data_IF_164231162063
#
_entry.id   IF_164231162063
#
_cell.length_a   1.000
_cell.length_b   1.000
_cell.length_c   1.000
_cell.angle_alpha   90.00
_cell.angle_beta   90.00
_cell.angle_gamma   90.00
#
_symmetry.space_group_name_H-M   'P 1'
#
loop_
_entity.id
_entity.type
_entity.pdbx_description
1 polymer ?
#
# COMPACT_ATOMS: atom_id res chain seq x y z
N UNK A 1 -9.96 -23.72 -32.57
CA UNK A 1 -10.57 -22.73 -32.28
C UNK A 1 -10.99 -21.60 -32.55
N UNK A 2 -11.97 -20.98 -32.54
CA UNK A 2 -11.97 -20.18 -33.62
C UNK A 2 -12.93 -18.98 -32.39
N UNK A 3 -12.34 -17.65 -32.49
CA UNK A 3 -13.38 -16.43 -31.83
C UNK A 3 -14.04 -15.79 -32.71
N UNK A 4 -14.99 -15.43 -32.35
CA UNK A 4 -16.35 -15.14 -33.34
C UNK A 4 -16.63 -13.87 -32.20
N UNK A 5 -16.39 -12.22 -32.77
CA UNK A 5 -16.75 -10.91 -32.38
C UNK A 5 -17.91 -10.05 -32.19
N UNK A 6 -18.61 -11.02 -33.84
CA UNK A 6 -19.46 -9.92 -34.22
C UNK A 6 -20.54 -9.41 -33.89
N UNK A 7 -21.36 -10.26 -32.31
CA UNK A 7 -21.56 -9.63 -31.43
C UNK A 7 -21.24 -8.76 -30.69
N UNK A 8 -20.11 -8.52 -30.31
CA UNK A 8 -19.85 -7.95 -29.38
C UNK A 8 -20.06 -6.56 -29.22
N UNK A 9 -20.06 -5.90 -28.11
CA UNK A 9 -20.54 -4.65 -27.82
C UNK A 9 -19.81 -3.43 -28.32
N UNK A 10 -19.45 -2.53 -29.03
CA UNK A 10 -18.46 -1.46 -29.29
C UNK A 10 -17.61 -1.21 -27.63
N UNK A 11 -16.40 -1.17 -28.09
CA UNK A 11 -15.26 -0.72 -27.36
C UNK A 11 -16.16 0.58 -26.21
N UNK A 12 -16.38 0.12 -24.95
CA UNK A 12 -16.73 1.12 -24.27
C UNK A 12 -15.34 1.97 -23.94
N UNK A 13 -15.44 3.17 -23.86
CA UNK A 13 -14.05 4.57 -23.95
C UNK A 13 -14.03 4.08 -22.61
N UNK A 14 -12.77 4.34 -22.39
CA UNK A 14 -12.33 4.39 -20.87
C UNK A 14 -12.68 5.56 -20.19
N UNK A 15 -13.61 5.69 -19.14
CA UNK A 15 -14.08 6.48 -18.14
C UNK A 15 -12.98 7.67 -18.04
N UNK A 16 -12.51 8.34 -18.79
CA UNK A 16 -11.50 8.74 -18.21
C UNK A 16 -11.13 10.35 -17.92
N UNK A 17 -12.47 10.48 -17.27
CA UNK A 17 -12.12 12.18 -16.16
C UNK A 17 -11.84 11.87 -14.79
N UNK A 18 -11.14 12.14 -14.44
CA UNK A 18 -11.12 11.92 -12.91
C UNK A 18 -12.10 12.39 -11.86
N UNK A 19 -11.97 11.23 -11.14
CA UNK A 19 -13.28 11.34 -9.98
C UNK A 19 -12.83 12.86 -8.85
N UNK A 20 -13.48 14.00 -9.01
CA UNK A 20 -13.19 15.38 -8.29
C UNK A 20 -12.74 15.16 -6.87
N UNK A 21 -11.56 15.94 -6.59
CA UNK A 21 -10.79 16.07 -5.58
C UNK A 21 -11.64 15.99 -4.30
N UNK A 22 -11.54 15.44 -3.42
CA UNK A 22 -12.02 15.62 -1.85
C UNK A 22 -13.05 15.28 -2.22
N UNK A 23 -13.69 13.76 -2.68
CA UNK A 23 -15.11 12.97 -3.15
C UNK A 23 -14.82 11.89 -1.98
N UNK A 24 -16.47 12.07 -1.22
CA UNK A 24 -16.72 11.49 -0.70
C UNK A 24 -17.72 10.36 -1.17
N UNK A 25 -17.43 9.02 -1.00
CA UNK A 25 -17.95 7.92 -1.69
C UNK A 25 -18.04 6.39 -0.51
N UNK A 26 -18.60 5.42 -0.85
CA UNK A 26 -18.63 4.26 -0.89
C UNK A 26 -18.02 3.49 -1.81
N UNK A 27 -16.80 2.86 -0.95
CA UNK A 27 -15.97 1.73 -2.23
C UNK A 27 -15.64 0.90 -1.47
N UNK A 28 -15.44 -0.18 -2.92
CA UNK A 28 -15.18 -1.97 -2.35
C UNK A 28 -13.74 -1.56 -2.77
N UNK A 29 -12.78 -2.77 -2.45
CA UNK A 29 -11.41 -2.97 -2.76
C UNK A 29 -11.45 -4.27 -3.46
N UNK A 30 -10.90 -4.44 -4.26
CA UNK A 30 -10.38 -5.63 -5.08
C UNK A 30 -8.92 -5.68 -4.77
N UNK A 31 -8.34 -7.01 -4.48
CA UNK A 31 -6.83 -7.60 -4.33
C UNK A 31 -6.42 -7.89 -5.95
N UNK A 32 -5.48 -7.41 -6.65
CA UNK A 32 -5.13 -8.22 -7.79
C UNK A 32 -3.79 -8.59 -7.11
N UNK A 33 -3.80 -10.03 -7.54
CA UNK A 33 -2.23 -10.56 -7.47
C UNK A 33 -1.81 -10.70 -8.09
N UNK A 34 -0.60 -10.14 -7.16
CA UNK A 34 0.99 -9.71 -8.34
C UNK A 34 1.65 -11.18 -7.92
N UNK A 35 1.64 -12.10 -7.79
CA UNK A 35 2.61 -13.36 -7.84
C UNK A 35 3.50 -13.39 -7.11
N UNK A 36 3.61 -13.07 -5.84
CA UNK A 36 4.44 -13.33 -4.78
C UNK A 36 3.41 -13.67 -3.42
N UNK A 37 4.06 -14.76 -2.96
CA UNK A 37 3.37 -14.89 -1.94
C UNK A 37 3.61 -14.28 -0.44
N UNK A 38 2.04 -13.70 0.23
CA UNK A 38 2.58 -13.50 1.57
C UNK A 38 2.74 -14.22 2.93
N UNK A 39 2.12 -14.21 3.85
CA UNK A 39 3.27 -14.33 5.03
C UNK A 39 1.90 -15.26 5.53
N UNK A 40 0.93 -15.49 5.36
CA UNK A 40 0.01 -16.16 5.22
C UNK A 40 -0.15 -17.48 4.47
N UNK A 41 -0.32 -18.46 4.27
CA UNK A 41 -0.93 -19.48 3.35
C UNK A 41 -2.14 -19.27 2.25
N UNK A 42 -3.03 -18.57 2.93
CA UNK A 42 -4.04 -18.10 2.39
C UNK A 42 -3.44 -17.26 1.43
N UNK A 43 -2.63 -16.13 1.97
CA UNK A 43 -1.47 -14.86 0.58
C UNK A 43 -0.83 -15.65 -0.30
N UNK A 44 -0.93 -16.49 -0.93
CA UNK A 44 0.26 -16.76 -1.72
C UNK A 44 -0.69 -17.01 -2.56
N UNK A 45 0.44 -16.31 -3.66
CA UNK A 45 0.14 -15.32 -5.30
C UNK A 45 0.04 -13.92 -4.87
N UNK A 46 -0.15 -13.47 -3.81
CA UNK A 46 -1.28 -12.30 -3.45
C UNK A 46 -0.38 -11.05 -3.60
N UNK A 47 0.66 -10.82 -3.35
CA UNK A 47 1.40 -9.68 -3.45
C UNK A 47 2.35 -9.38 -4.65
N UNK A 48 2.45 -7.99 -4.89
CA UNK A 48 3.00 -7.75 -6.06
C UNK A 48 4.95 -7.50 -5.53
N UNK A 49 5.89 -7.93 -6.01
CA UNK A 49 7.50 -7.03 -5.84
C UNK A 49 7.21 -5.89 -6.67
N UNK A 50 7.92 -4.99 -6.01
CA UNK A 50 8.50 -4.02 -6.30
C UNK A 50 9.40 -3.99 -7.44
N UNK A 51 9.89 -3.41 -8.95
CA UNK A 51 10.73 -3.68 -9.45
C UNK A 51 12.57 -3.54 -9.38
N UNK A 52 12.21 -2.18 -8.30
CA UNK A 52 13.93 -1.70 -7.86
C UNK A 52 14.47 -1.44 -6.52
N UNK A 53 13.32 -2.18 -5.83
CA UNK A 53 13.74 -2.66 -4.10
C UNK A 53 13.26 -4.12 -3.56
N UNK A 54 13.43 -4.57 -2.54
CA UNK A 54 12.78 -5.33 -1.49
C UNK A 54 11.20 -5.32 -1.29
N UNK A 55 10.91 -4.47 -1.94
CA UNK A 55 9.79 -4.02 -1.36
C UNK A 55 8.27 -5.03 -1.88
N UNK A 56 7.52 -5.63 -0.83
CA UNK A 56 6.49 -6.62 -1.65
C UNK A 56 5.00 -5.58 -1.13
N UNK A 57 4.19 -5.26 -1.61
CA UNK A 57 2.80 -4.75 -1.94
C UNK A 57 1.78 -5.25 -1.98
N UNK A 58 0.42 -4.92 -1.79
CA UNK A 58 -1.13 -5.61 -1.67
C UNK A 58 -0.99 -4.71 -2.90
N UNK A 59 -1.16 -4.96 -4.21
CA UNK A 59 -1.87 -4.12 -5.35
C UNK A 59 -3.11 -4.26 -5.72
N UNK A 60 -3.66 -2.96 -5.05
CA UNK A 60 -5.54 -2.64 -4.56
C UNK A 60 -6.25 -1.73 -5.77
N UNK A 61 -7.84 -2.26 -6.05
CA UNK A 61 -8.33 -1.92 -7.29
C UNK A 61 -9.37 -1.40 -6.18
N UNK A 62 -10.17 0.03 -6.59
CA UNK A 62 -10.84 0.63 -5.47
C UNK A 62 -12.04 0.87 -6.73
N UNK A 63 -13.40 0.55 -6.32
CA UNK A 63 -14.54 0.67 -6.76
C UNK A 63 -15.93 1.71 -6.29
N UNK A 64 -15.78 2.51 -6.39
CA UNK A 64 -16.87 3.13 -6.16
C UNK A 64 -18.23 2.46 -6.01
N UNK A 65 -18.97 1.80 -5.59
CA UNK A 65 -20.09 1.03 -5.37
C UNK A 65 -21.65 1.63 -5.46
N UNK A 66 -21.77 3.23 -5.10
CA UNK A 66 -23.18 3.83 -4.86
C UNK A 66 -22.77 5.12 -5.80
N UNK A 67 -24.11 6.16 -5.08
CA UNK A 67 -23.62 7.60 -5.83
C UNK A 67 -23.58 7.89 -7.46
N UNK A 68 -22.50 9.50 -7.41
CA UNK A 68 -22.74 9.97 -8.84
C UNK A 68 -21.73 9.34 -9.38
N UNK A 69 -20.50 8.56 -9.14
CA UNK A 69 -19.57 8.35 -9.30
C UNK A 69 -19.31 6.52 -9.52
N UNK A 70 -20.31 5.70 -9.24
CA UNK A 70 -20.37 4.19 -9.23
C UNK A 70 -20.02 3.74 -10.53
N UNK A 71 -19.53 2.94 -10.43
CA UNK A 71 -18.23 1.98 -11.10
C UNK A 71 -17.14 2.38 -11.36
N UNK A 72 -16.87 3.99 -11.33
CA UNK A 72 -15.33 4.41 -11.45
C UNK A 72 -14.49 3.95 -10.29
N UNK A 73 -13.00 3.57 -11.38
CA UNK A 73 -11.93 3.16 -10.35
C UNK A 73 -11.17 4.18 -10.28
N UNK A 74 -10.17 3.28 -9.17
CA UNK A 74 -8.45 4.07 -9.11
C UNK A 74 -7.83 3.04 -8.19
N UNK A 75 -6.95 2.96 -8.59
CA UNK A 75 -5.77 1.78 -7.94
C UNK A 75 -4.50 2.72 -6.72
N UNK A 76 -4.44 2.05 -6.15
CA UNK A 76 -2.89 2.01 -5.16
C UNK A 76 -2.45 0.78 -4.71
N UNK A 77 -1.28 0.89 -4.41
CA UNK A 77 -0.30 -0.40 -3.65
C UNK A 77 -0.37 0.40 -2.09
N UNK A 78 0.21 -1.03 -1.40
CA UNK A 78 0.13 -0.87 -0.13
C UNK A 78 1.56 -1.86 0.25
N UNK A 79 2.45 -1.32 0.93
CA UNK A 79 3.90 -1.75 1.33
C UNK A 79 3.28 -3.31 2.47
N UNK A 80 3.61 -3.89 2.27
CA UNK A 80 3.23 -5.36 2.92
C UNK A 80 4.53 -5.64 3.86
N UNK A 81 5.42 -5.79 3.12
CA UNK A 81 7.14 -5.99 3.66
C UNK A 81 8.19 -5.15 2.77
N UNK A 82 9.50 -5.47 3.51
CA UNK A 82 10.64 -4.71 2.80
C UNK A 82 10.88 -3.17 2.53
N UNK A 83 11.56 -2.19 1.95
CA UNK A 83 11.62 -1.09 1.53
C UNK A 83 12.14 -0.52 3.13
N UNK A 84 11.75 0.89 3.26
CA UNK A 84 12.88 1.46 4.07
C UNK A 84 12.24 0.87 5.54
N UNK A 85 13.19 0.50 6.50
CA UNK A 85 12.98 -0.09 7.80
C UNK A 85 13.07 1.74 8.75
N UNK A 86 12.18 1.23 9.95
CA UNK A 86 12.94 1.94 11.27
C UNK A 86 13.74 1.67 12.46
N UNK A 87 14.13 2.06 13.12
CA UNK A 87 15.35 1.83 14.09
C UNK A 87 15.17 0.33 14.86
N UNK A 88 13.80 -0.32 14.76
CA UNK A 88 13.32 -1.12 15.14
C UNK A 88 13.37 -2.42 14.09
N UNK A 89 14.11 -2.25 13.15
CA UNK A 89 13.95 -2.85 11.84
C UNK A 89 12.52 -3.45 11.18
N UNK A 90 11.86 -2.71 11.46
CA UNK A 90 10.27 -2.47 10.95
C UNK A 90 10.10 -1.61 9.94
N UNK A 91 8.84 -2.10 9.13
CA UNK A 91 9.47 -1.95 7.39
C UNK A 91 8.14 -0.31 7.98
N UNK A 92 8.68 0.77 7.51
CA UNK A 92 7.81 1.85 7.57
C UNK A 92 6.67 2.03 6.86
N UNK A 93 6.57 1.15 5.32
CA UNK A 93 5.24 1.35 4.51
C UNK A 93 4.67 0.29 4.87
N UNK A 94 4.92 -0.52 5.71
CA UNK A 94 4.08 -1.90 6.37
C UNK A 94 3.13 -1.06 7.78
N UNK A 95 4.07 -0.54 8.71
CA UNK A 95 3.62 0.24 9.52
C UNK A 95 2.06 1.31 9.50
N UNK A 96 2.36 2.00 8.11
CA UNK A 96 1.24 3.10 7.16
C UNK A 96 0.07 2.14 6.51
N UNK A 97 0.50 1.09 6.14
CA UNK A 97 -0.14 0.28 5.65
C UNK A 97 -1.07 -0.45 6.54
N UNK A 98 -0.70 -0.95 7.87
CA UNK A 98 -1.36 -1.19 8.74
C UNK A 98 -2.57 -0.71 9.02
N UNK A 99 -2.00 0.58 9.59
CA UNK A 99 -3.13 1.98 9.47
C UNK A 99 -4.15 1.95 8.99
N UNK A 100 -4.22 1.94 7.77
CA UNK A 100 -5.58 2.03 6.66
C UNK A 100 -6.32 0.55 6.58
N UNK A 101 -5.25 -0.72 7.44
CA UNK A 101 -6.17 -1.25 7.18
C UNK A 101 -7.26 -1.58 8.07
N UNK A 102 -6.40 -1.12 9.17
CA UNK A 102 -7.20 -1.05 10.50
C UNK A 102 -8.49 0.16 10.05
N UNK A 103 -8.08 0.61 9.46
CA UNK A 103 -9.19 1.79 9.07
C UNK A 103 -10.28 1.33 8.50
N UNK A 104 -10.18 0.33 7.36
CA UNK A 104 -10.73 0.10 6.60
C UNK A 104 -11.88 -1.02 6.97
N UNK A 105 -11.40 -1.93 8.10
CA UNK A 105 -12.04 -2.88 9.13
C UNK A 105 -12.73 -1.99 9.89
N UNK A 106 -12.36 -1.12 10.63
CA UNK A 106 -12.88 -0.27 11.44
C UNK A 106 -14.29 0.26 10.91
N UNK A 107 -14.16 1.02 9.62
CA UNK A 107 -15.25 1.74 9.07
C UNK A 107 -16.12 1.29 8.26
N UNK A 108 -15.71 -0.55 7.77
CA UNK A 108 -16.62 -1.59 6.89
C UNK A 108 -17.25 -2.45 8.29
N UNK A 109 -16.99 -2.53 9.36
CA UNK A 109 -18.01 -2.75 10.38
C UNK A 109 -18.21 -1.97 11.56
N UNK A 110 -18.12 -0.57 11.05
CA UNK A 110 -19.01 0.03 12.61
C UNK A 110 -18.27 0.38 13.74
N UNK A 111 -17.05 0.44 13.93
CA UNK A 111 -16.29 0.19 14.68
C UNK A 111 -16.05 1.52 15.10
N UNK A 112 -15.64 2.11 16.57
CA UNK A 112 -15.59 3.31 17.06
C UNK A 112 -13.81 2.71 17.04
N UNK A 113 -12.97 3.94 16.01
CA UNK A 113 -11.55 3.39 16.04
C UNK A 113 -10.81 3.92 17.90
N UNK A 114 -11.39 4.48 18.48
CA UNK A 114 -11.07 4.63 19.80
C UNK A 114 -11.51 3.53 20.93
N UNK A 115 -12.37 2.50 20.40
CA UNK A 115 -12.99 1.37 21.05
C UNK A 115 -11.75 0.19 21.17
N UNK A 116 -11.27 0.14 22.57
CA UNK A 116 -9.98 -0.95 22.75
C UNK A 116 -10.43 -2.08 23.51
N UNK A 117 -12.01 -2.41 23.29
CA UNK A 117 -12.48 -3.55 24.02
C UNK A 117 -11.98 -4.91 23.95
N UNK A 118 -11.67 -5.99 24.02
CA UNK A 118 -11.09 -7.43 23.36
C UNK A 118 -12.43 -7.72 22.64
N UNK A 119 -13.58 -7.34 22.54
CA UNK A 119 -14.65 -7.45 21.50
C UNK A 119 -14.22 -6.88 20.02
N UNK A 120 -14.19 -5.38 20.23
CA UNK A 120 -13.46 -4.54 19.12
C UNK A 120 -11.82 -4.84 18.80
N UNK A 121 -11.34 -5.26 19.76
CA UNK A 121 -9.91 -5.75 19.47
C UNK A 121 -10.02 -7.33 18.24
N UNK A 122 -11.15 -8.19 18.74
CA UNK A 122 -11.40 -9.55 17.91
C UNK A 122 -11.27 -9.37 17.19
N UNK A 123 -12.55 -8.49 16.55
CA UNK A 123 -13.19 -8.23 14.99
C UNK A 123 -11.83 -7.33 13.98
N UNK A 124 -10.83 -7.14 14.25
CA UNK A 124 -9.69 -6.58 14.08
C UNK A 124 -8.52 -7.26 13.83
N UNK A 125 -8.92 -8.47 13.80
CA UNK A 125 -7.49 -9.79 13.93
C UNK A 125 -8.50 -10.20 12.68
N UNK A 126 -7.39 -10.44 11.61
CA UNK A 126 -7.65 -11.22 10.27
C UNK A 126 -6.47 -12.06 9.92
N UNK A 127 -7.15 -13.55 9.53
CA UNK A 127 -5.97 -14.45 9.10
C UNK A 127 -5.28 -14.29 8.04
N UNK A 128 -4.99 -13.44 6.79
CA UNK A 128 -4.54 -13.01 5.93
C UNK A 128 -4.85 -11.92 5.33
N UNK A 129 -3.90 -11.19 4.30
CA UNK A 129 -4.30 -9.83 3.89
C UNK A 129 -5.38 -10.22 2.33
N UNK A 130 -5.69 -11.81 2.19
CA UNK A 130 -6.93 -12.15 1.00
C UNK A 130 -8.38 -11.95 1.56
N UNK A 131 -8.21 -11.94 2.96
CA UNK A 131 -9.31 -11.36 3.55
C UNK A 131 -9.88 -9.65 3.09
N UNK A 132 -9.15 -8.71 3.36
CA UNK A 132 -9.52 -7.68 2.93
C UNK A 132 -10.43 -7.45 1.56
N UNK A 133 -10.33 -8.88 0.67
CA UNK A 133 -10.47 -8.72 -0.82
C UNK A 133 -12.36 -8.67 -0.73
N UNK A 134 -12.24 -7.66 -1.27
CA UNK A 134 -14.20 -7.33 -1.28
C UNK A 134 -14.56 -6.38 -0.47
N UNK A 135 -13.91 -6.26 1.16
CA UNK A 135 -13.89 -4.94 1.87
C UNK A 135 -14.68 -3.87 1.40
N UNK A 136 -15.87 -3.33 1.83
CA UNK A 136 -16.53 -2.49 1.28
C UNK A 136 -16.79 -1.12 2.61
N UNK A 137 -16.47 -0.04 2.65
CA UNK A 137 -15.99 0.70 3.37
C UNK A 137 -16.43 2.64 2.92
N UNK A 138 -16.39 3.29 3.95
CA UNK A 138 -16.50 4.84 3.58
C UNK A 138 -15.15 5.59 3.19
N UNK A 139 -14.68 6.17 2.46
CA UNK A 139 -13.99 6.76 2.10
C UNK A 139 -13.67 8.63 1.33
N UNK A 140 -12.72 9.47 1.37
CA UNK A 140 -12.42 10.09 0.30
C UNK A 140 -11.63 10.21 -0.36
N UNK A 141 -11.90 9.98 -1.27
CA UNK A 141 -11.20 10.24 -2.36
C UNK A 141 -10.28 11.43 -2.89
N UNK A 142 -9.20 11.51 -3.50
CA UNK A 142 -8.35 12.90 -3.69
C UNK A 142 -7.87 12.87 -4.86
N UNK A 143 -7.38 13.33 -6.13
CA UNK A 143 -6.49 13.68 -7.09
C UNK A 143 -4.96 13.74 -6.41
N UNK A 144 -4.58 13.19 -6.82
CA UNK A 144 -2.43 13.35 -7.03
C UNK A 144 -1.80 13.47 -8.08
N UNK A 145 -1.52 14.75 -7.67
CA UNK A 145 -0.76 15.75 -8.94
C UNK A 145 0.30 14.50 -9.56
N UNK A 146 0.66 14.51 -10.97
CA UNK A 146 1.78 13.29 -11.18
C UNK A 146 3.04 14.16 -10.93
N UNK A 147 3.91 13.27 -10.66
CA UNK A 147 5.48 13.93 -10.10
C UNK A 147 6.21 13.91 -11.11
N UNK A 148 5.91 13.80 -12.56
CA UNK A 148 6.93 14.00 -13.83
C UNK A 148 5.56 14.02 -15.09
N UNK A 149 5.44 15.37 -15.43
CA UNK A 149 4.81 15.60 -16.53
C UNK A 149 3.70 14.64 -17.62
N UNK A 150 4.99 14.07 -18.09
CA UNK A 150 4.57 13.04 -18.85
C UNK A 150 3.17 11.63 -17.98
N UNK A 151 3.11 11.92 -16.80
CA UNK A 151 2.11 11.08 -16.53
C UNK A 151 0.80 11.86 -16.49
N UNK A 152 -0.07 11.42 -16.15
CA UNK A 152 -1.41 12.29 -15.75
C UNK A 152 -2.05 11.69 -14.42
N UNK A 153 -2.49 13.11 -13.50
CA UNK A 153 -2.76 12.87 -11.98
C UNK A 153 -4.33 11.59 -11.71
N UNK A 154 -3.86 10.67 -10.87
CA UNK A 154 -4.58 9.72 -10.51
C UNK A 154 -5.24 9.92 -9.24
N UNK A 155 -6.12 9.23 -9.44
CA UNK A 155 -7.31 9.61 -8.23
C UNK A 155 -6.55 8.35 -6.83
N UNK A 156 -6.44 8.51 -5.59
CA UNK A 156 -6.11 7.64 -4.81
C UNK A 156 -7.11 8.01 -3.62
N UNK A 157 -6.57 6.84 -2.42
CA UNK A 157 -7.14 6.98 -1.31
C UNK A 157 -6.80 8.33 -0.60
N UNK A 158 -7.69 8.66 -0.31
CA UNK A 158 -7.13 9.98 1.28
C UNK A 158 -6.75 9.70 2.82
N UNK A 159 -8.19 9.20 2.88
CA UNK A 159 -8.33 8.57 4.42
C UNK A 159 -9.84 7.97 4.05
N UNK A 160 -9.38 6.81 4.48
CA UNK A 160 -10.79 5.69 5.00
C UNK A 160 -11.69 6.79 6.33
N UNK A 161 -13.07 6.64 6.08
CA UNK A 161 -13.98 7.81 6.76
C UNK A 161 -14.31 6.72 8.03
N UNK A 162 -14.46 7.38 9.08
CA UNK A 162 -14.33 6.54 10.39
C UNK A 162 -15.40 6.75 11.18
N UNK A 163 -16.35 5.89 11.60
CA UNK A 163 -17.67 6.25 12.26
C UNK A 163 -17.97 6.84 13.57
N UNK A 164 -16.97 7.65 13.64
CA UNK A 164 -16.86 8.53 14.64
C UNK A 164 -16.72 9.72 13.66
N UNK A 165 -16.65 10.16 12.30
CA UNK A 165 -16.37 11.53 11.53
C UNK A 165 -18.10 12.09 10.81
N UNK A 166 -18.73 13.01 10.85
CA UNK A 166 -19.43 13.62 10.37
C UNK A 166 -20.50 12.70 9.18
N UNK A 167 -19.73 12.78 8.21
CA UNK A 167 -20.01 11.83 7.05
C UNK A 167 -20.48 10.66 6.82
N UNK A 168 -19.11 9.86 8.05
CA UNK A 168 -19.91 8.43 7.46
C UNK A 168 -21.04 7.70 7.59
N UNK A 169 -22.11 8.26 7.98
CA UNK A 169 -23.30 7.50 7.98
C UNK A 169 -24.05 8.02 7.00
N UNK A 170 -23.72 9.34 6.69
CA UNK A 170 -24.87 9.49 5.16
C UNK A 170 -24.02 8.82 3.69
N UNK A 171 -22.21 8.54 4.11
CA UNK A 171 -22.01 7.77 3.11
C UNK A 171 -22.38 6.28 3.06
N UNK A 172 -22.50 5.71 4.22
CA UNK A 172 -22.47 4.38 4.40
C UNK A 172 -24.50 3.95 4.23
N UNK A 173 -25.25 5.12 3.88
CA UNK A 173 -26.53 5.02 3.51
C UNK A 173 -26.74 4.98 2.15
N UNK A 174 -25.65 5.64 1.37
CA UNK A 174 -25.60 6.18 -0.02
C UNK A 174 -26.19 7.36 -0.25
N UNK A 175 -26.49 8.31 0.48
CA UNK A 175 -26.25 9.46 0.53
C UNK A 175 -25.55 10.40 -0.23
N UNK A 176 -25.57 11.17 -1.17
CA UNK A 176 -24.61 12.30 -1.97
C UNK A 176 -24.17 13.06 -0.80
N UNK A 177 -22.68 13.22 -0.31
CA UNK A 177 -21.89 14.03 0.49
C UNK A 177 -21.10 15.07 -0.33
N UNK A 178 -21.44 16.25 0.38
CA UNK A 178 -20.38 17.36 -0.44
C UNK A 178 -19.17 17.05 -0.59
N UNK A 179 -18.36 17.29 -1.21
CA UNK A 179 -17.01 17.32 -1.50
C UNK A 179 -15.94 18.18 -0.87
N UNK A 180 -15.23 17.06 0.19
CA UNK A 180 -14.01 18.36 0.45
C UNK A 180 -12.60 18.22 -0.11
N UNK A 181 -12.53 19.13 -1.06
CA UNK A 181 -11.00 19.60 -1.54
C UNK A 181 -9.56 19.06 -0.68
N UNK A 182 -8.81 18.38 -0.75
CA UNK A 182 -7.36 18.18 -0.40
C UNK A 182 -6.44 18.93 -0.92
N UNK A 183 -6.18 19.46 -2.10
CA UNK A 183 -5.67 19.79 -2.83
C UNK A 183 -4.00 19.44 -2.80
N UNK A 184 -3.73 18.34 -2.65
CA UNK A 184 -2.47 17.56 -2.64
C UNK A 184 -1.45 17.69 -3.82
N UNK A 185 -0.33 18.01 -3.02
CA UNK A 185 1.05 18.29 -3.84
C UNK A 185 1.46 17.43 -4.39
N UNK A 186 2.34 17.48 -5.16
CA UNK A 186 3.07 16.05 -6.25
C UNK A 186 4.19 15.99 -5.14
N UNK A 187 4.17 14.22 -5.49
CA UNK A 187 4.80 13.85 -4.67
C UNK A 187 6.17 14.01 -5.19
N UNK A 188 7.05 14.25 -3.91
CA UNK A 188 8.56 13.94 -4.97
C UNK A 188 8.88 12.39 -5.31
N UNK A 189 9.50 12.53 -6.53
CA UNK A 189 9.79 11.27 -7.06
C UNK A 189 10.56 10.55 -5.91
N UNK A 190 10.27 9.18 -5.58
CA UNK A 190 11.67 8.21 -4.56
C UNK A 190 13.13 8.05 -5.73
N UNK A 191 13.84 9.17 -5.12
CA UNK A 191 15.24 8.89 -5.42
C UNK A 191 15.23 7.12 -5.03
N UNK A 192 15.37 6.66 -5.94
CA UNK A 192 16.18 5.79 -6.06
C UNK A 192 17.33 6.03 -5.57
N UNK A 193 18.15 5.00 -4.68
CA UNK A 193 19.85 5.59 -4.05
C UNK A 193 20.38 5.06 -5.59
N UNK A 194 20.78 5.87 -6.11
CA UNK A 194 21.78 5.44 -7.23
C UNK A 194 22.92 4.65 -7.37
N UNK A 195 22.79 3.44 -7.13
CA UNK A 195 23.93 2.37 -6.68
C UNK A 195 24.77 2.80 -8.43
N UNK A 196 26.18 2.65 -7.56
CA UNK A 196 26.63 3.59 -9.28
C UNK A 196 27.02 2.37 -9.89
N UNK A 197 26.48 2.12 -10.80
CA UNK A 197 26.57 0.89 -11.64
C UNK A 197 26.43 1.51 -13.20
N UNK A 198 27.25 2.73 -13.34
CA UNK A 198 27.70 2.99 -14.79
C UNK A 198 28.10 2.26 -15.40
N UNK A 199 28.24 1.09 -16.78
CA UNK A 199 28.79 0.40 -17.34
C UNK A 199 30.16 0.67 -17.73
N UNK A 200 31.16 -0.23 -17.21
CA UNK A 200 32.68 -0.06 -17.27
C UNK A 200 33.35 -0.19 -18.79
N UNK A 201 32.71 0.64 -19.60
CA UNK A 201 33.68 0.98 -20.99
C UNK A 201 33.69 2.38 -21.33
N UNK A 202 33.93 3.27 -20.27
CA UNK A 202 34.12 4.42 -20.69
C UNK A 202 35.95 4.80 -19.78
N UNK A 203 37.00 4.62 -20.84
CA UNK A 203 37.72 4.52 -20.25
C UNK A 203 38.74 5.84 -21.09
N UNK A 204 39.11 6.69 -20.98
CA UNK A 204 40.15 7.31 -21.86
C UNK A 204 40.93 8.86 -21.27
N UNK A 205 41.58 8.75 -20.02
CA UNK A 205 42.87 9.73 -19.82
C UNK A 205 43.36 9.50 -18.75
N UNK A 206 44.92 9.31 -19.16
CA UNK A 206 45.77 9.41 -17.82
C UNK A 206 46.73 10.33 -17.01
N UNK A 207 47.33 9.89 -16.25
CA UNK A 207 47.11 10.91 -14.95
C UNK A 207 48.68 11.84 -14.87
N UNK A 208 48.43 12.48 -13.97
CA UNK A 208 49.36 13.34 -13.11
C UNK A 208 49.93 13.13 -11.52
N UNK A 209 50.71 12.96 -11.39
CA UNK A 209 51.13 12.50 -9.54
C UNK A 209 51.75 14.49 -9.40
N UNK A 210 52.17 14.58 -8.28
CA UNK A 210 52.21 13.67 -6.92
C UNK A 210 52.47 15.21 -5.70
N UNK A 211 52.81 14.96 -4.69
CA UNK A 211 53.58 13.99 -3.73
C UNK A 211 52.45 13.75 -2.36
N UNK A 212 53.38 12.56 -1.44
CA UNK A 212 52.90 12.33 -0.42
C UNK A 212 53.64 13.17 1.05
N UNK A 213 52.71 13.36 2.01
CA UNK A 213 53.84 13.83 3.55
C UNK A 213 53.08 11.95 4.23
N UNK A 214 54.27 11.57 5.25
CA UNK A 214 54.05 10.57 6.44
C UNK A 214 53.90 11.09 8.19
N UNK A 215 52.69 10.80 8.93
CA UNK A 215 53.40 10.03 10.46
C UNK A 215 52.29 9.49 10.38
N UNK A 216 51.94 8.57 11.07
CA UNK A 216 53.39 7.64 11.74
C UNK A 216 52.33 6.08 12.30
N UNK A 217 52.98 5.26 13.13
CA UNK A 217 52.74 3.65 13.11
C UNK A 217 52.83 3.75 14.96
N UNK A 218 52.46 2.69 15.62
CA UNK A 218 51.88 1.22 15.04
C UNK A 218 50.84 0.39 16.23
N UNK A 219 50.45 -0.72 15.48
CA UNK A 219 50.11 -1.85 16.05
C UNK A 219 49.53 -1.81 17.42
N UNK A 220 48.60 -2.99 18.55
CA UNK A 220 48.53 -4.45 17.52
C UNK A 220 47.16 -5.25 17.96
N UNK A 221 46.57 -5.99 17.56
CA UNK A 221 45.39 -7.08 18.15
C UNK A 221 44.02 -7.04 18.91
N UNK A 222 43.24 -8.12 19.31
CA UNK A 222 42.92 -9.16 18.84
C UNK A 222 41.61 -9.75 19.05
N UNK A 223 40.67 -10.67 18.62
CA UNK A 223 39.33 -10.80 19.29
C UNK A 223 39.46 -11.88 19.92
N UNK A 224 37.40 -12.42 20.27
CA UNK A 224 36.58 -12.35 20.02
C UNK A 224 35.29 -12.24 20.99
N UNK A 225 33.52 -12.05 20.87
CA UNK A 225 33.09 -13.06 22.18
C UNK A 225 31.99 -12.66 21.06
N UNK A 226 31.18 -14.02 21.52
CA UNK A 226 29.92 -14.35 21.23
C UNK A 226 28.65 -14.10 22.16
N UNK A 227 27.39 -13.65 21.66
CA UNK A 227 26.19 -13.98 22.48
C UNK A 227 25.02 -14.03 21.69
N UNK A 228 23.87 -14.92 22.51
CA UNK A 228 23.21 -15.52 21.69
C UNK A 228 21.02 -15.13 21.67
N UNK A 229 20.92 -15.42 20.74
CA UNK A 229 19.35 -14.69 20.95
C UNK A 229 18.75 -16.25 21.74
N UNK A 230 16.98 -15.77 22.52
CA UNK A 230 16.15 -16.55 22.78
C UNK A 230 15.33 -16.45 21.80
N UNK A 231 14.65 -18.01 21.89
CA UNK A 231 14.03 -18.17 21.16
C UNK A 231 12.24 -18.02 21.61
N UNK A 232 11.11 -17.74 21.10
CA UNK A 232 9.81 -17.55 21.47
C UNK A 232 8.94 -18.79 20.95
N UNK A 233 7.68 -19.47 22.36
CA UNK A 233 7.09 -20.12 21.96
C UNK A 233 5.86 -19.67 21.24
N UNK A 234 5.00 -20.84 20.43
CA UNK A 234 3.77 -20.44 19.97
C UNK A 234 2.69 -21.02 20.89
N UNK A 235 1.41 -20.33 20.72
CA UNK A 235 0.39 -21.07 21.19
C UNK A 235 -1.22 -20.76 19.73
N UNK A 236 -2.01 -21.35 20.03
CA UNK A 236 -3.10 -21.87 18.96
C UNK A 236 -4.13 -20.79 18.57
N UNK A 237 -3.97 -20.43 17.75
CA UNK A 237 -4.94 -20.22 16.89
C UNK A 237 -6.59 -20.52 16.82
N UNK A 238 -7.61 -18.83 17.07
CA UNK A 238 -9.10 -18.88 17.54
C UNK A 238 -10.08 -18.69 15.72
N UNK A 239 -10.91 -19.19 15.80
CA UNK A 239 -11.37 -19.19 14.44
C UNK A 239 -12.04 -17.64 13.86
N UNK A 240 -12.06 -17.74 12.80
CA UNK A 240 -12.58 -16.38 12.21
C UNK A 240 -14.07 -16.12 12.27
N UNK A 241 -13.94 -14.80 11.60
CA UNK A 241 -16.05 -14.05 11.75
C UNK A 241 -16.49 -14.38 10.29
N UNK A 242 -17.72 -14.44 10.53
CA UNK A 242 -18.47 -14.96 9.92
C UNK A 242 -18.73 -13.85 8.22
N UNK A 243 -18.03 -12.77 8.30
CA UNK A 243 -18.12 -12.13 6.51
C UNK A 243 -17.19 -13.05 5.88
N UNK A 244 -16.53 -14.16 6.00
CA UNK A 244 -15.70 -14.98 4.75
C UNK A 244 -17.16 -15.94 4.33
N UNK A 245 -18.21 -15.74 4.35
CA UNK A 245 -19.50 -16.98 3.97
C UNK A 245 -20.37 -16.46 3.00
N UNK A 246 -20.11 -15.32 2.03
CA UNK A 246 -20.56 -14.61 1.43
C UNK A 246 -20.32 -14.96 -0.24
#
# INVERSE_FOLDING_TARGET
MSYDFNDAQPQMMPSGELIPDGTFAKIRMTIRPGGTNGSAPMDAGLLKAASESDAKMLDCEFTVVEGPFVRRKFWQNFTVAGGKVDDKGQSKGWNISKASFRAMVDSALGLNPKDTSDAAKAKRVIQGLKQLDGITFAARIMVEPASDPKYRDQNRLANVVLPDEAQYAAIMKGETVEAEPINAKPRKPATAAAGQNAPAWATDAAPTQAPQQQAGVPWNQQPPAQQQQPTAQVQPAAAGPAWLNG
#
